data_IF_261784059448
#
_entry.id   IF_261784059448
#
_cell.length_a   1.000
_cell.length_b   1.000
_cell.length_c   1.000
_cell.angle_alpha   90.00
_cell.angle_beta   90.00
_cell.angle_gamma   90.00
#
_symmetry.space_group_name_H-M   'P 1'
#
loop_
_entity.id
_entity.type
_entity.pdbx_description
1 polymer ?
#
# COMPACT_ATOMS: atom_id res chain seq x y z
N UNK A 1 23.02 -3.03 -33.97
CA UNK A 1 23.14 -3.80 -32.49
C UNK A 1 21.84 -3.35 -32.12
N UNK A 2 21.36 -4.47 -31.59
CA UNK A 2 20.27 -4.45 -30.76
C UNK A 2 21.12 -4.39 -29.11
N UNK A 3 20.92 -3.59 -28.05
CA UNK A 3 21.33 -3.75 -26.62
C UNK A 3 20.00 -4.67 -26.55
N UNK A 4 19.61 -5.76 -26.34
CA UNK A 4 19.03 -6.62 -25.78
C UNK A 4 19.58 -6.76 -24.14
N UNK A 5 18.32 -5.56 -23.99
CA UNK A 5 18.26 -5.06 -22.44
C UNK A 5 17.75 -6.49 -21.26
N UNK A 6 18.78 -7.04 -20.47
CA UNK A 6 18.03 -7.75 -19.76
C UNK A 6 17.51 -7.10 -18.27
N UNK A 7 16.13 -8.25 -18.36
CA UNK A 7 15.21 -7.55 -16.99
C UNK A 7 15.94 -8.62 -15.89
N UNK A 8 16.28 -7.90 -14.65
CA UNK A 8 16.81 -8.67 -13.89
C UNK A 8 15.69 -8.63 -12.41
N UNK A 9 14.95 -9.70 -12.24
CA UNK A 9 14.08 -9.85 -11.09
C UNK A 9 14.55 -10.54 -9.43
N UNK A 10 14.33 -9.47 -8.74
CA UNK A 10 14.95 -9.27 -7.41
C UNK A 10 13.85 -9.70 -6.18
N UNK A 11 13.88 -10.79 -5.92
CA UNK A 11 12.80 -11.09 -4.14
C UNK A 11 13.76 -11.00 -3.13
N UNK A 12 13.05 -10.37 -2.27
CA UNK A 12 13.58 -9.70 -1.03
C UNK A 12 12.71 -9.67 -0.03
N UNK A 13 13.08 -9.79 1.15
CA UNK A 13 12.04 -9.68 2.40
C UNK A 13 13.21 -8.13 2.89
N UNK A 14 14.30 -7.60 2.84
CA UNK A 14 15.16 -6.60 2.96
C UNK A 14 15.36 -5.69 1.67
N UNK A 15 15.33 -4.65 2.36
CA UNK A 15 15.18 -3.92 1.56
C UNK A 15 16.24 -2.70 1.78
N UNK A 16 16.98 -2.71 0.96
CA UNK A 16 18.29 -1.65 1.21
C UNK A 16 17.97 0.08 1.25
N UNK A 17 18.34 1.05 1.83
CA UNK A 17 18.00 2.37 1.44
C UNK A 17 17.57 2.71 -0.03
N UNK A 18 18.41 2.38 -0.85
CA UNK A 18 18.41 2.76 -2.33
C UNK A 18 17.32 2.37 -2.91
N UNK A 19 16.81 0.66 -2.56
CA UNK A 19 15.23 0.12 -2.70
C UNK A 19 14.19 1.21 -2.68
N UNK A 20 14.38 1.50 -1.30
CA UNK A 20 13.48 1.53 -0.70
C UNK A 20 13.09 3.27 -1.52
N UNK A 21 14.28 4.29 -1.82
CA UNK A 21 13.96 5.48 -2.53
C UNK A 21 13.68 5.18 -4.14
N UNK A 22 14.17 4.11 -4.66
CA UNK A 22 13.34 3.82 -5.76
C UNK A 22 12.28 3.53 -5.89
N UNK A 23 11.65 2.67 -4.88
CA UNK A 23 10.14 2.34 -4.98
C UNK A 23 9.32 3.47 -4.24
N UNK A 24 9.52 4.56 -3.43
CA UNK A 24 9.04 5.83 -3.15
C UNK A 24 8.98 6.83 -4.45
N UNK A 25 10.67 6.89 -5.52
CA UNK A 25 9.83 7.84 -6.50
C UNK A 25 9.03 7.35 -7.55
N UNK A 26 8.83 6.04 -7.40
CA UNK A 26 7.75 5.21 -8.54
C UNK A 26 6.49 5.58 -8.07
N UNK A 27 6.03 5.38 -6.78
CA UNK A 27 4.93 5.85 -5.61
C UNK A 27 4.75 6.84 -6.13
N UNK A 28 5.27 8.20 -5.40
CA UNK A 28 5.15 9.58 -5.47
C UNK A 28 5.10 10.45 -6.74
N UNK A 29 5.64 9.84 -8.27
CA UNK A 29 5.56 10.28 -9.90
C UNK A 29 4.01 9.67 -9.82
N UNK A 30 3.25 8.63 -9.31
CA UNK A 30 2.18 8.39 -9.85
C UNK A 30 1.18 9.13 -8.80
N UNK A 31 1.17 9.29 -7.33
CA UNK A 31 0.57 10.14 -6.67
C UNK A 31 0.15 11.32 -7.23
N UNK A 32 1.34 12.35 -7.48
CA UNK A 32 1.73 13.58 -7.84
C UNK A 32 0.73 14.08 -9.36
N UNK A 33 0.31 11.93 -9.97
CA UNK A 33 -0.85 12.32 -11.37
C UNK A 33 -2.55 12.42 -10.84
N UNK A 34 -2.33 11.67 -10.19
CA UNK A 34 -3.54 11.30 -8.95
C UNK A 34 -3.39 10.27 -7.50
N UNK A 35 -3.90 11.25 -6.69
CA UNK A 35 -3.72 10.71 -5.48
C UNK A 35 -3.93 9.30 -5.13
N UNK A 36 -2.92 8.69 -4.91
CA UNK A 36 -3.14 7.14 -4.83
C UNK A 36 -2.76 6.50 -3.46
N UNK A 37 -3.84 6.15 -2.39
CA UNK A 37 -3.65 6.29 -0.92
C UNK A 37 -3.31 5.13 -0.62
N UNK A 38 -2.38 4.42 -1.18
CA UNK A 38 -1.69 2.59 -1.45
C UNK A 38 0.00 3.53 -1.26
N UNK A 39 0.58 2.59 -0.13
CA UNK A 39 1.91 2.70 0.38
C UNK A 39 2.38 1.63 1.01
N UNK A 40 3.90 1.66 1.15
CA UNK A 40 4.26 0.40 1.26
C UNK A 40 4.85 0.38 2.62
N UNK A 41 4.19 -0.05 3.73
CA UNK A 41 5.24 -0.04 5.02
C UNK A 41 6.48 -1.16 4.83
N UNK A 42 7.62 -0.53 5.00
CA UNK A 42 9.14 -0.96 4.70
C UNK A 42 9.10 -1.61 5.98
N UNK A 43 8.73 -1.80 6.94
CA UNK A 43 8.70 -2.22 8.50
C UNK A 43 7.86 -3.52 8.80
N UNK A 44 6.98 -3.88 7.60
CA UNK A 44 6.34 -5.17 8.29
C UNK A 44 7.02 -6.22 7.45
N UNK A 45 7.63 -7.49 8.77
CA UNK A 45 8.24 -8.10 8.44
C UNK A 45 7.56 -9.44 7.34
N UNK A 46 6.29 -9.16 7.16
CA UNK A 46 5.57 -10.89 6.65
C UNK A 46 5.93 -9.80 5.16
N UNK A 47 6.42 -8.52 4.51
CA UNK A 47 6.29 -8.28 3.46
C UNK A 47 7.13 -8.89 2.76
N UNK A 48 7.07 -9.36 1.47
CA UNK A 48 7.97 -9.78 0.44
C UNK A 48 7.88 -8.95 -1.36
N UNK A 49 8.81 -8.65 -1.39
CA UNK A 49 9.19 -7.98 -2.69
C UNK A 49 9.62 -8.30 -3.45
N UNK A 50 9.30 -8.23 -4.77
CA UNK A 50 9.48 -8.62 -5.90
C UNK A 50 9.89 -7.78 -7.02
N UNK A 51 11.04 -7.48 -6.81
CA UNK A 51 11.74 -5.83 -7.73
C UNK A 51 12.32 -6.00 -9.46
N UNK A 52 11.68 -5.56 -10.14
CA UNK A 52 11.88 -5.97 -11.57
C UNK A 52 13.01 -4.47 -12.07
N UNK A 53 13.95 -4.71 -12.48
CA UNK A 53 14.99 -4.04 -12.75
C UNK A 53 15.12 -3.91 -14.42
N UNK A 54 15.88 -3.01 -15.06
CA UNK A 54 16.25 -3.01 -16.28
C UNK A 54 17.63 -1.91 -16.31
N UNK A 55 18.95 -2.02 -16.42
CA UNK A 55 19.83 -1.08 -16.52
C UNK A 55 20.20 -0.67 -15.26
N UNK A 56 19.89 -1.01 -13.96
CA UNK A 56 19.96 -0.77 -12.41
C UNK A 56 18.44 0.49 -12.32
N UNK A 57 17.77 0.74 -12.99
CA UNK A 57 16.41 1.31 -12.65
C UNK A 57 15.59 0.56 -12.68
N UNK A 58 14.90 0.47 -11.20
CA UNK A 58 13.40 0.06 -11.00
C UNK A 58 12.38 0.19 -11.62
N UNK A 59 11.78 -0.83 -12.43
CA UNK A 59 10.44 -0.92 -13.61
C UNK A 59 9.52 -1.28 -12.55
N UNK A 60 9.18 -1.87 -12.05
CA UNK A 60 8.16 -2.52 -11.54
C UNK A 60 8.50 -3.22 -10.06
N UNK A 61 7.30 -3.34 -8.96
CA UNK A 61 7.37 -3.16 -7.52
C UNK A 61 6.66 -4.58 -7.76
N UNK A 62 6.43 -5.66 -6.48
CA UNK A 62 5.17 -5.73 -5.72
C UNK A 62 5.93 -6.32 -4.65
N UNK A 63 4.48 -5.37 -3.82
CA UNK A 63 4.95 -5.75 -2.25
C UNK A 63 3.79 -6.82 -1.94
N UNK A 64 3.86 -8.09 -1.46
CA UNK A 64 3.42 -9.35 -1.28
C UNK A 64 3.12 -9.51 0.43
N UNK A 65 1.87 -9.52 0.97
CA UNK A 65 1.87 -9.74 2.13
C UNK A 65 0.98 -10.99 2.42
N UNK A 66 1.57 -11.83 3.40
CA UNK A 66 0.93 -13.12 3.24
C UNK A 66 0.02 -12.81 4.94
N UNK A 67 -1.73 -12.77 4.36
CA UNK A 67 -2.58 -12.82 5.31
C UNK A 67 -3.11 -13.96 5.84
N UNK A 68 -2.83 -15.10 5.22
CA UNK A 68 -3.05 -16.99 5.64
C UNK A 68 -2.48 -17.31 5.09
N UNK A 69 -2.52 -18.81 5.53
CA UNK A 69 -1.39 -19.78 4.49
C UNK A 69 -2.09 -19.58 3.62
N UNK A 70 -1.18 -19.68 2.39
CA UNK A 70 -1.80 -20.10 0.73
C UNK A 70 -2.26 -18.61 0.05
N UNK A 71 -2.96 -17.78 1.15
CA UNK A 71 -3.72 -16.29 1.33
C UNK A 71 -2.58 -15.20 0.86
N UNK A 72 -2.65 -14.37 -0.35
CA UNK A 72 -1.82 -13.02 0.35
C UNK A 72 -2.24 -11.73 -0.64
N UNK A 73 -2.14 -11.00 -0.11
CA UNK A 73 -2.38 -9.46 -0.57
C UNK A 73 -1.18 -9.12 -1.28
N UNK A 74 -1.56 -7.93 -2.56
CA UNK A 74 -0.53 -7.63 -3.03
C UNK A 74 -0.71 -6.08 -3.37
N UNK A 75 -0.03 -5.17 -3.43
CA UNK A 75 0.28 -3.66 -3.67
C UNK A 75 1.37 -3.89 -4.74
N UNK A 76 1.24 -3.64 -5.77
CA UNK A 76 2.04 -3.02 -7.26
C UNK A 76 2.28 -2.13 -7.71
N UNK A 77 3.51 -1.74 -8.16
CA UNK A 77 3.68 -0.01 -9.17
C UNK A 77 4.13 -0.52 -10.06
N UNK A 78 4.27 0.13 -11.06
CA UNK A 78 5.01 0.02 -12.41
C UNK A 78 5.40 1.68 -12.54
N UNK A 79 6.68 2.36 -12.69
CA UNK A 79 6.83 3.16 -13.55
C UNK A 79 5.97 3.70 -14.72
N UNK A 80 5.81 4.97 -14.68
CA UNK A 80 4.58 5.35 -15.41
C UNK A 80 5.20 5.58 -16.87
N UNK A 81 6.92 5.90 -16.97
CA UNK A 81 7.46 5.98 -18.55
C UNK A 81 7.68 4.82 -19.04
N UNK A 82 7.50 3.57 -18.39
CA UNK A 82 7.51 2.49 -18.49
C UNK A 82 6.58 1.18 -18.36
N UNK A 83 5.33 2.17 -18.60
CA UNK A 83 4.22 1.31 -18.57
C UNK A 83 4.10 0.49 -19.84
N UNK A 84 3.05 -0.45 -20.13
CA UNK A 84 3.12 -1.38 -20.87
C UNK A 84 4.25 -2.21 -21.64
N UNK A 85 5.48 -2.64 -21.06
CA UNK A 85 6.44 -2.80 -21.60
C UNK A 85 6.48 -4.29 -21.09
N UNK A 86 5.69 -4.36 -20.43
CA UNK A 86 6.29 -5.85 -19.88
C UNK A 86 6.49 -5.97 -18.69
N UNK A 87 7.20 -5.31 -17.45
CA UNK A 87 6.95 -4.98 -16.65
C UNK A 87 6.64 -6.25 -15.04
N UNK A 88 5.30 -5.35 -15.07
CA UNK A 88 5.26 -5.88 -14.46
C UNK A 88 4.69 -7.63 -14.27
N UNK A 89 4.14 -8.24 -15.40
CA UNK A 89 4.01 -9.21 -16.06
C UNK A 89 4.96 -10.27 -15.69
N UNK A 90 6.25 -9.67 -15.91
CA UNK A 90 7.44 -10.26 -15.54
C UNK A 90 7.61 -10.45 -14.10
N UNK A 91 7.42 -9.58 -13.38
CA UNK A 91 7.59 -9.64 -11.99
C UNK A 91 6.21 -10.70 -11.39
N UNK A 92 5.13 -10.69 -11.74
CA UNK A 92 4.15 -11.17 -11.72
C UNK A 92 4.21 -12.87 -12.03
N UNK A 93 4.44 -13.40 -13.38
CA UNK A 93 5.02 -14.45 -13.78
C UNK A 93 6.06 -15.07 -12.41
N UNK A 94 7.45 -14.15 -12.15
CA UNK A 94 8.29 -14.77 -11.27
C UNK A 94 7.46 -14.69 -9.87
N UNK A 95 6.72 -14.18 -9.31
CA UNK A 95 5.73 -14.38 -8.15
C UNK A 95 5.19 -15.75 -8.45
N UNK A 96 4.70 -15.92 -9.40
CA UNK A 96 3.36 -17.09 -9.16
C UNK A 96 4.30 -18.39 -9.21
N UNK A 97 5.15 -18.08 -10.03
CA UNK A 97 6.31 -19.51 -9.90
C UNK A 97 7.27 -19.68 -8.46
N UNK A 98 7.08 -19.03 -8.04
CA UNK A 98 8.11 -18.67 -6.30
C UNK A 98 6.75 -19.23 -5.72
N UNK A 99 5.38 -18.91 -5.94
CA UNK A 99 4.52 -19.17 -4.75
C UNK A 99 4.00 -20.76 -5.04
N UNK A 100 4.37 -22.11 -4.96
CA UNK A 100 4.61 -23.33 -5.29
C UNK A 100 2.89 -23.81 -4.82
N UNK A 101 2.48 -24.44 -5.63
CA UNK A 101 0.83 -24.51 -5.53
C UNK A 101 -0.15 -23.93 -5.92
N UNK A 102 -1.37 -23.59 -5.14
CA UNK A 102 -2.68 -22.96 -5.51
C UNK A 102 -2.62 -21.99 -4.54
N UNK A 103 -2.38 -20.95 -4.92
CA UNK A 103 -2.68 -19.73 -3.83
C UNK A 103 -3.74 -18.73 -4.31
N UNK A 104 -4.14 -17.54 -3.44
CA UNK A 104 -5.02 -16.66 -3.98
C UNK A 104 -4.45 -15.69 -3.72
N UNK A 105 -4.12 -14.63 -4.38
CA UNK A 105 -3.46 -13.05 -4.59
C UNK A 105 -4.51 -12.24 -5.07
N UNK A 106 -5.06 -11.39 -3.75
CA UNK A 106 -5.67 -10.22 -3.95
C UNK A 106 -5.08 -9.17 -4.13
N UNK A 107 -5.13 -7.94 -5.52
CA UNK A 107 -5.06 -6.97 -5.18
C UNK A 107 -5.35 -5.87 -4.99
N UNK A 108 -5.05 -4.87 -3.88
CA UNK A 108 -5.47 -3.74 -3.45
C UNK A 108 -5.09 -2.71 -4.85
N UNK A 109 -6.49 -1.97 -5.44
CA UNK A 109 -6.27 -0.84 -6.19
C UNK A 109 -6.93 0.10 -6.20
N UNK A 110 -6.63 1.36 -6.67
CA UNK A 110 -7.60 2.27 -6.74
C UNK A 110 -8.75 1.96 -7.88
N UNK A 111 -10.32 1.91 -7.24
CA UNK A 111 -11.11 1.83 -8.63
C UNK A 111 -11.38 2.47 -9.68
N UNK A 112 -10.66 4.03 -9.84
CA UNK A 112 -10.61 4.74 -10.62
C UNK A 112 -9.40 4.80 -11.76
N UNK A 113 -8.81 4.37 -10.71
CA UNK A 113 -7.27 4.45 -11.83
C UNK A 113 -7.16 3.26 -13.44
N UNK A 114 -7.41 3.72 -14.05
CA UNK A 114 -7.21 3.24 -15.31
C UNK A 114 -6.31 2.44 -15.96
N UNK A 115 -5.13 2.63 -15.15
CA UNK A 115 -3.80 1.53 -15.41
C UNK A 115 -3.86 -0.26 -14.85
N UNK A 116 -4.55 0.44 -13.40
CA UNK A 116 -5.12 -0.75 -12.42
C UNK A 116 -6.21 -1.71 -13.21
N UNK A 117 -7.12 -0.93 -13.35
CA UNK A 117 -8.44 -1.45 -13.68
C UNK A 117 -8.16 -2.12 -15.42
N UNK A 118 -7.55 -1.39 -16.00
CA UNK A 118 -7.12 -2.23 -17.16
C UNK A 118 -5.92 -3.72 -17.14
N UNK A 119 -5.44 -3.67 -16.34
CA UNK A 119 -4.38 -4.47 -15.70
C UNK A 119 -5.00 -6.11 -14.86
N UNK A 120 -5.81 -5.22 -13.94
CA UNK A 120 -6.88 -6.46 -13.34
C UNK A 120 -7.60 -7.15 -14.44
N UNK A 121 -8.49 -6.53 -15.56
CA UNK A 121 -9.21 -7.14 -16.79
C UNK A 121 -8.09 -8.05 -17.48
N UNK A 122 -7.12 -7.97 -17.61
CA UNK A 122 -6.09 -8.60 -18.42
C UNK A 122 -5.36 -9.72 -18.02
N UNK A 123 -5.68 -9.87 -16.20
CA UNK A 123 -5.31 -10.80 -15.96
C UNK A 123 -6.52 -11.55 -15.42
N UNK A 124 -7.67 -11.24 -15.71
CA UNK A 124 -8.90 -11.73 -15.25
C UNK A 124 -9.45 -12.03 -13.77
N UNK A 125 -8.82 -10.51 -13.37
CA UNK A 125 -8.66 -10.83 -11.52
C UNK A 125 -10.39 -10.96 -11.51
N UNK A 126 -11.02 -11.81 -10.43
CA UNK A 126 -12.46 -11.13 -9.95
C UNK A 126 -12.75 -10.12 -8.84
N UNK A 127 -13.46 -9.34 -8.77
CA UNK A 127 -13.91 -7.93 -7.93
C UNK A 127 -13.96 -9.07 -6.81
N UNK A 128 -13.54 -8.50 -5.60
CA UNK A 128 -13.93 -8.83 -4.11
C UNK A 128 -14.81 -7.86 -3.68
N UNK A 129 -14.11 -7.04 -3.58
CA UNK A 129 -14.97 -6.13 -2.39
C UNK A 129 -14.72 -4.78 -2.93
N UNK A 130 -14.73 -3.54 -1.99
CA UNK A 130 -14.65 -2.22 -2.47
C UNK A 130 -14.35 -1.58 -0.99
N UNK A 131 -12.81 -1.73 -0.61
CA UNK A 131 -12.28 -0.74 0.48
C UNK A 131 -12.48 0.89 0.78
N UNK A 132 -12.89 1.51 1.67
CA UNK A 132 -12.87 3.02 1.61
C UNK A 132 -12.23 3.46 2.51
N UNK A 133 -10.88 3.93 1.96
CA UNK A 133 -9.96 4.93 2.83
C UNK A 133 -10.56 6.24 2.91
N UNK A 134 -10.44 7.11 4.47
CA UNK A 134 -11.23 8.06 4.89
C UNK A 134 -9.75 8.79 5.03
N UNK A 135 -9.66 9.92 4.34
CA UNK A 135 -8.74 11.68 4.41
C UNK A 135 -9.32 12.87 4.79
N UNK A 136 -8.38 12.73 6.39
CA UNK A 136 -8.95 14.71 6.44
C UNK A 136 -7.77 15.55 6.44
N UNK A 137 -7.60 16.16 5.47
CA UNK A 137 -6.57 17.28 5.73
C UNK A 137 -6.81 18.41 6.96
N UNK A 138 -6.05 18.18 7.70
CA UNK A 138 -5.83 19.41 8.67
C UNK A 138 -6.17 20.69 8.92
N UNK A 139 -5.04 20.93 7.66
CA UNK A 139 -4.68 22.34 7.34
C UNK A 139 -5.78 23.68 7.02
N UNK A 140 -6.92 23.03 6.39
CA UNK A 140 -8.42 23.60 6.81
C UNK A 140 -9.60 23.52 7.97
N UNK A 141 -9.30 22.34 8.67
CA UNK A 141 -9.86 21.87 9.71
C UNK A 141 -9.43 23.28 10.80
N UNK A 142 -11.22 23.79 11.61
CA UNK A 142 -10.93 24.55 12.55
C UNK A 142 -11.71 23.36 13.65
N UNK A 143 -10.75 22.86 14.63
CA UNK A 143 -11.32 22.21 15.70
C UNK A 143 -12.13 23.57 16.55
N UNK A 144 -13.31 23.33 16.43
CA UNK A 144 -13.61 24.08 17.92
C UNK A 144 -13.96 22.91 18.94
N UNK A 145 -13.33 22.83 20.33
CA UNK A 145 -13.34 22.37 21.54
C UNK A 145 -14.79 21.70 21.54
N UNK A 146 -14.89 20.70 21.86
CA UNK A 146 -16.24 20.71 22.59
C UNK A 146 -16.11 20.23 23.87
N UNK A 147 -16.23 20.84 24.72
CA UNK A 147 -16.40 21.19 25.95
C UNK A 147 -17.12 19.63 26.48
N UNK A 148 -16.11 18.90 27.76
CA UNK A 148 -16.70 17.69 28.18
C UNK A 148 -16.08 16.29 26.99
N UNK A 149 -15.21 16.48 26.72
CA UNK A 149 -14.78 15.51 25.92
C UNK A 149 -13.53 15.23 26.32
N UNK A 150 -12.87 13.94 26.81
CA UNK A 150 -11.44 13.47 27.19
C UNK A 150 -10.88 12.29 26.78
N UNK A 151 -9.92 12.40 26.16
CA UNK A 151 -9.16 11.41 25.47
C UNK A 151 -8.10 10.84 26.42
N UNK A 152 -7.49 9.18 26.82
CA UNK A 152 -7.28 9.12 27.88
C UNK A 152 -6.51 7.86 26.61
N UNK A 153 -5.15 7.54 26.83
CA UNK A 153 -4.55 6.87 26.32
C UNK A 153 -4.15 5.31 27.16
N UNK A 154 -4.35 4.06 26.97
CA UNK A 154 -4.24 3.09 27.17
C UNK A 154 -3.04 2.25 26.38
N UNK A 155 -1.97 1.99 26.41
CA UNK A 155 -1.40 1.38 25.10
C UNK A 155 -1.63 2.20 24.06
N UNK A 156 -1.99 1.25 23.07
CA UNK A 156 -1.76 1.89 21.53
C UNK A 156 -3.10 2.37 21.51
N UNK A 157 -4.61 2.36 22.44
CA UNK A 157 -5.68 2.82 22.33
C UNK A 157 -6.09 4.20 22.70
N UNK A 158 -6.31 5.01 22.53
CA UNK A 158 -6.97 6.47 22.95
C UNK A 158 -8.92 5.88 23.25
N UNK A 159 -8.89 6.18 24.49
CA UNK A 159 -10.57 6.05 24.75
C UNK A 159 -11.03 7.36 24.80
N UNK A 160 -12.31 7.57 24.49
CA UNK A 160 -13.15 8.71 23.87
C UNK A 160 -13.99 8.81 25.29
N UNK A 161 -14.23 10.05 26.14
CA UNK A 161 -15.03 10.12 27.29
C UNK A 161 -15.83 11.08 27.23
N UNK A 162 -17.43 11.49 27.34
CA UNK A 162 -18.24 12.23 28.03
C UNK A 162 -18.78 12.26 29.00
N UNK A 163 -18.53 12.96 29.54
CA UNK A 163 -19.59 12.85 31.36
C UNK A 163 -19.14 11.68 31.92
N UNK A 164 -17.32 11.51 31.90
CA UNK A 164 -16.82 10.13 32.30
C UNK A 164 -17.52 8.68 31.48
N UNK A 165 -18.22 8.82 31.14
CA UNK A 165 -18.96 7.59 29.90
C UNK A 165 -18.17 7.70 28.92
N UNK A 166 -17.34 6.48 28.79
CA UNK A 166 -16.49 6.13 27.35
C UNK A 166 -17.34 5.96 26.58
N UNK A 167 -17.29 6.73 25.54
CA UNK A 167 -18.48 6.91 24.11
C UNK A 167 -17.52 6.22 22.56
N UNK A 168 -15.91 6.18 22.55
CA UNK A 168 -15.60 5.36 21.60
C UNK A 168 -14.24 5.09 21.87
N UNK A 169 -13.51 4.49 20.91
CA UNK A 169 -12.09 4.48 21.11
C UNK A 169 -11.24 4.31 19.50
N UNK A 170 -10.35 4.80 19.64
CA UNK A 170 -9.58 4.74 18.10
C UNK A 170 -8.12 4.29 18.26
N UNK A 171 -7.35 3.87 17.23
CA UNK A 171 -6.08 4.07 17.02
C UNK A 171 -5.47 4.51 16.20
N UNK A 172 -3.67 4.80 16.05
CA UNK A 172 -4.05 5.38 15.01
C UNK A 172 -2.25 5.37 14.98
N UNK A 173 -1.89 5.28 13.23
CA UNK A 173 -0.10 4.96 13.15
C UNK A 173 0.21 6.62 12.57
N UNK A 174 1.63 6.49 12.73
CA UNK A 174 2.48 7.60 11.56
C UNK A 174 3.38 6.56 10.49
N UNK A 175 3.52 7.08 9.46
CA UNK A 175 4.27 6.04 8.80
C UNK A 175 5.37 6.74 8.40
N UNK A 176 6.62 6.11 8.51
CA UNK A 176 8.16 7.05 8.73
C UNK A 176 8.32 7.90 7.34
N UNK A 177 7.68 7.27 6.24
CA UNK A 177 7.54 8.19 4.87
C UNK A 177 6.63 9.45 4.64
N UNK A 178 5.38 9.80 5.18
CA UNK A 178 4.76 10.38 5.48
C UNK A 178 3.86 10.76 7.09
N UNK A 179 5.26 11.55 7.35
CA UNK A 179 5.33 12.27 9.06
C UNK A 179 3.98 12.79 9.25
N UNK A 180 3.34 13.24 7.76
CA UNK A 180 1.89 15.10 8.04
C UNK A 180 0.92 13.93 8.10
N UNK A 181 0.76 12.79 7.77
CA UNK A 181 -0.40 12.17 7.77
C UNK A 181 -0.67 11.27 8.94
N UNK A 182 -1.66 11.28 9.31
CA UNK A 182 -1.99 10.18 10.14
C UNK A 182 -3.18 9.17 10.13
N UNK A 183 -2.54 7.69 10.66
CA UNK A 183 -4.06 6.86 9.69
C UNK A 183 -4.52 6.97 11.26
N UNK A 184 -5.92 6.65 11.20
CA UNK A 184 -6.74 5.91 12.43
C UNK A 184 -7.14 4.88 11.59
N UNK A 185 -7.36 3.75 12.62
CA UNK A 185 -7.56 2.70 12.52
C UNK A 185 -8.67 2.09 13.56
N UNK A 186 -9.38 1.25 13.85
CA UNK A 186 -10.22 0.33 14.97
C UNK A 186 -11.33 1.19 15.70
N UNK A 187 -11.91 2.37 14.78
CA UNK A 187 -12.65 3.70 15.00
C UNK A 187 -13.68 2.99 15.40
N UNK A 188 -14.13 2.87 16.85
CA UNK A 188 -15.79 2.43 17.67
C UNK A 188 -16.31 3.46 18.03
N UNK A 189 -17.22 4.04 17.47
CA UNK A 189 -18.28 4.88 18.74
C UNK A 189 -19.36 4.17 19.48
N UNK A 190 -19.59 3.89 20.71
CA UNK A 190 -20.71 3.27 21.30
C UNK A 190 -22.01 4.48 20.85
N UNK A 191 -22.82 3.76 20.56
CA UNK A 191 -24.46 4.67 20.69
C UNK A 191 -25.16 5.06 22.00
#
# INVERSE_FOLDING_TARGET
MHLEFEMNIIKTKELTQSYIEKINNIVKSQDEVKHLPLYFDFSDDRCTYYLCFENEELMSVIALFEIDIDTYEAIAYTDMSNRCKGYFKAAYNYLCNDLEGECDISFICERNYSPAVKTAKSLSLTYECTETMMELDLSSYNAEPISDIDIVREDDIYYIFQSDIEIGSFCFYTFTFNTDDIYFHSFNIYE
#
